data_IF_920719072608
#
_entry.id   IF_920719072608
#
_cell.length_a   1.000
_cell.length_b   1.000
_cell.length_c   1.000
_cell.angle_alpha   90.00
_cell.angle_beta   90.00
_cell.angle_gamma   90.00
#
_symmetry.space_group_name_H-M   'P 1'
#
loop_
_entity.id
_entity.type
_entity.pdbx_description
1 polymer ?
#
# COMPACT_ATOMS: atom_id res chain seq x y z
N UNK A 1 -37.84 -3.63 -9.18
CA UNK A 1 -36.98 -2.48 -9.28
C UNK A 1 -35.45 -3.52 -9.40
N UNK A 2 -34.19 -3.39 -10.39
CA UNK A 2 -33.22 -3.84 -10.09
C UNK A 2 -32.63 -3.52 -8.63
N UNK A 3 -32.14 -4.72 -8.25
CA UNK A 3 -31.37 -4.34 -7.17
C UNK A 3 -30.31 -3.66 -6.97
N UNK A 4 -30.29 -2.76 -5.78
CA UNK A 4 -29.12 -1.49 -5.97
C UNK A 4 -27.89 -2.21 -5.35
N UNK A 5 -27.15 -2.36 -6.29
CA UNK A 5 -25.67 -3.46 -6.96
C UNK A 5 -24.27 -2.23 -6.57
N UNK A 6 -23.28 -2.31 -5.26
CA UNK A 6 -22.30 -1.45 -5.24
C UNK A 6 -21.50 -1.89 -5.69
N UNK A 7 -21.42 -2.78 -6.67
CA UNK A 7 -20.19 -3.50 -7.78
C UNK A 7 -20.41 -2.86 -8.35
N UNK A 8 -21.68 -2.37 -9.54
CA UNK A 8 -21.99 -1.88 -10.43
C UNK A 8 -21.91 -0.58 -10.11
N UNK A 9 -22.28 0.11 -9.02
CA UNK A 9 -22.49 1.61 -9.01
C UNK A 9 -21.40 2.14 -8.92
N UNK A 10 -20.35 1.24 -7.83
CA UNK A 10 -19.45 1.95 -7.66
C UNK A 10 -17.80 1.56 -8.30
N UNK A 11 -18.05 0.73 -9.40
CA UNK A 11 -17.09 -0.08 -10.30
C UNK A 11 -16.59 -0.93 -9.59
N UNK A 12 -16.51 -1.20 -8.39
CA UNK A 12 -15.93 -2.43 -7.82
C UNK A 12 -15.58 -3.74 -8.21
N UNK A 13 -15.13 -4.81 -7.91
CA UNK A 13 -15.03 -6.10 -8.81
C UNK A 13 -15.03 -6.96 -7.61
N UNK A 14 -16.72 -7.53 -7.66
CA UNK A 14 -16.72 -8.50 -6.63
C UNK A 14 -15.69 -10.10 -6.37
N UNK A 15 -14.96 -10.04 -7.16
CA UNK A 15 -14.38 -11.36 -7.01
C UNK A 15 -12.91 -10.82 -6.18
N UNK A 16 -12.81 -10.28 -5.53
CA UNK A 16 -12.12 -9.23 -4.26
C UNK A 16 -12.50 -9.87 -2.80
N UNK A 17 -11.43 -9.73 -1.96
CA UNK A 17 -12.25 -9.91 -1.02
C UNK A 17 -12.50 -8.68 0.24
N UNK A 18 -12.93 -8.77 1.30
CA UNK A 18 -13.65 -7.87 2.06
C UNK A 18 -12.77 -6.45 2.49
N UNK A 19 -11.17 -7.09 2.63
CA UNK A 19 -10.31 -6.03 3.56
C UNK A 19 -9.93 -5.62 2.12
N UNK A 20 -9.25 -5.87 1.21
CA UNK A 20 -9.22 -5.16 -0.57
C UNK A 20 -10.70 -4.66 -0.68
N UNK A 21 -12.02 -4.76 -0.96
CA UNK A 21 -12.91 -3.89 -1.01
C UNK A 21 -13.02 -3.26 -0.09
N UNK A 22 -12.72 -2.83 1.02
CA UNK A 22 -12.62 -2.00 2.04
C UNK A 22 -11.18 -0.73 1.98
N UNK A 23 -10.72 -1.01 1.72
CA UNK A 23 -9.40 -0.41 1.63
C UNK A 23 -9.78 0.44 -0.26
N UNK A 24 -10.23 -0.13 -0.62
CA UNK A 24 -10.66 0.88 -2.27
C UNK A 24 -11.42 1.78 -1.87
N UNK A 25 -12.83 1.43 -1.16
CA UNK A 25 -13.79 2.63 -0.27
C UNK A 25 -12.97 3.62 0.06
N UNK A 26 -12.27 2.96 1.17
CA UNK A 26 -11.74 3.94 2.12
C UNK A 26 -10.45 5.13 1.49
N UNK A 27 -9.93 4.73 0.63
CA UNK A 27 -9.36 5.33 -0.41
C UNK A 27 -10.29 6.43 -1.19
N UNK A 28 -11.24 6.05 -1.56
CA UNK A 28 -12.64 7.00 -2.22
C UNK A 28 -13.11 7.41 -1.56
N UNK A 29 -13.13 7.51 0.25
CA UNK A 29 -13.63 8.19 0.98
C UNK A 29 -12.71 9.41 1.21
N UNK A 30 -11.27 9.09 1.06
CA UNK A 30 -10.27 9.97 1.42
C UNK A 30 -10.11 11.39 0.34
N UNK A 31 -11.18 10.83 -0.76
CA UNK A 31 -11.31 11.84 -1.80
C UNK A 31 -11.73 13.06 -1.40
N UNK A 32 -11.66 14.19 -1.39
CA UNK A 32 -12.42 15.80 -1.44
C UNK A 32 -13.32 15.92 -2.50
N UNK A 33 -13.30 15.83 -3.70
CA UNK A 33 -13.71 16.11 -4.93
C UNK A 33 -15.36 14.89 -5.03
N UNK A 34 -15.13 13.81 -3.65
CA UNK A 34 -16.59 13.60 -3.85
C UNK A 34 -17.91 14.45 -3.17
N UNK A 35 -19.38 14.11 -3.79
CA UNK A 35 -20.43 14.65 -3.65
C UNK A 35 -20.98 14.30 -1.94
N UNK A 36 -21.45 15.13 -1.27
CA UNK A 36 -22.06 14.27 0.16
C UNK A 36 -22.61 13.19 -0.49
N UNK A 37 -23.68 12.75 -1.34
CA UNK A 37 -24.48 11.81 -1.78
C UNK A 37 -23.49 10.57 -2.28
N UNK A 38 -22.56 10.83 -2.98
CA UNK A 38 -21.26 9.85 -3.01
C UNK A 38 -20.28 9.18 -1.60
N UNK A 39 -20.33 10.41 -1.02
CA UNK A 39 -19.44 10.40 0.16
C UNK A 39 -20.66 8.80 1.34
N UNK A 40 -21.85 9.73 1.23
CA UNK A 40 -22.95 9.09 2.25
C UNK A 40 -23.09 7.32 1.09
N UNK A 41 -22.79 7.28 -0.12
CA UNK A 41 -23.11 5.79 -0.21
C UNK A 41 -21.72 5.04 -0.03
N UNK A 42 -20.67 5.57 -0.50
CA UNK A 42 -19.30 5.05 -0.06
C UNK A 42 -18.94 4.45 1.78
N UNK A 43 -19.63 5.08 2.33
CA UNK A 43 -19.78 4.84 3.81
C UNK A 43 -20.53 3.71 4.04
N UNK A 44 -21.64 3.72 3.16
CA UNK A 44 -22.75 2.27 3.37
C UNK A 44 -22.25 1.19 3.09
N UNK A 45 -21.41 1.28 1.52
CA UNK A 45 -20.43 0.22 1.46
C UNK A 45 -19.53 -0.19 1.74
N UNK A 46 -18.94 0.56 2.60
CA UNK A 46 -17.31 0.25 3.52
C UNK A 46 -18.42 -0.45 4.37
N UNK A 47 -19.09 0.11 5.32
CA UNK A 47 -19.46 -0.85 6.40
C UNK A 47 -20.28 -2.59 5.64
N UNK A 48 -20.77 -2.25 4.82
CA UNK A 48 -21.22 -3.42 4.32
C UNK A 48 -20.12 -4.64 3.70
N UNK A 49 -19.36 -4.04 2.88
CA UNK A 49 -18.84 -4.92 1.99
C UNK A 49 -16.60 -4.91 2.84
N UNK A 50 -17.14 -3.96 3.87
CA UNK A 50 -15.59 -4.21 4.57
C UNK A 50 -15.91 -5.22 5.46
N UNK A 51 -16.92 -5.93 5.57
CA UNK A 51 -17.01 -7.01 6.91
C UNK A 51 -17.69 -8.15 6.01
N UNK A 52 -16.49 -9.19 6.34
CA UNK A 52 -17.01 -10.45 5.92
C UNK A 52 -18.09 -11.18 5.96
N UNK A 53 -18.99 -11.10 6.82
CA UNK A 53 -20.03 -11.40 7.52
C UNK A 53 -21.66 -10.42 6.55
N UNK A 54 -21.26 -9.50 6.92
CA UNK A 54 -21.99 -8.77 5.89
C UNK A 54 -21.75 -8.45 4.51
N UNK A 55 -21.00 -8.91 3.85
CA UNK A 55 -20.59 -8.81 2.60
C UNK A 55 -21.41 -9.92 2.48
N UNK A 56 -21.44 -11.81 2.84
CA UNK A 56 -21.79 -12.46 2.46
C UNK A 56 -23.42 -12.66 2.73
N UNK A 57 -24.17 -12.26 3.16
CA UNK A 57 -24.99 -11.76 3.36
C UNK A 57 -25.95 -10.86 2.07
N UNK A 58 -25.03 -9.84 1.67
CA UNK A 58 -24.96 -9.00 0.68
C UNK A 58 -25.34 -9.68 -0.87
N UNK A 59 -24.14 -10.25 -0.70
CA UNK A 59 -24.12 -11.75 -1.78
C UNK A 59 -25.11 -12.29 -2.35
N UNK A 60 -25.58 -12.84 -0.86
CA UNK A 60 -26.67 -13.80 -1.47
C UNK A 60 -27.91 -13.24 -1.43
N UNK A 61 -27.96 -12.20 -1.50
CA UNK A 61 -28.89 -11.71 -1.67
C UNK A 61 -29.21 -10.96 -3.19
N UNK A 62 -28.16 -10.53 -3.16
CA UNK A 62 -27.75 -9.96 -5.01
C UNK A 62 -28.13 -11.40 -6.19
N UNK A 63 -27.55 -12.33 -5.86
CA UNK A 63 -27.85 -13.59 -6.33
C UNK A 63 -29.33 -14.65 -6.23
N UNK A 64 -29.89 -13.78 -5.51
CA UNK A 64 -31.72 -14.57 -5.22
C UNK A 64 -32.46 -14.10 -5.77
N UNK A 65 -33.23 -14.57 -7.46
CA UNK A 65 -33.72 -13.79 -7.71
C UNK A 65 -35.29 -13.43 -7.47
N UNK A 66 -35.59 -14.42 -6.14
CA UNK A 66 -36.85 -14.22 -5.79
C UNK A 66 -36.86 -13.26 -4.14
N UNK A 67 -35.34 -12.75 -3.53
CA UNK A 67 -35.47 -11.63 -2.96
C UNK A 67 -35.81 -10.63 -2.95
N UNK A 68 -36.51 -10.22 -1.80
CA UNK A 68 -36.82 -8.64 -1.50
C UNK A 68 -35.67 -8.13 -1.97
N UNK A 69 -36.36 -7.02 -3.05
CA UNK A 69 -35.05 -6.16 -3.71
C UNK A 69 -34.94 -5.00 -2.60
N UNK A 70 -33.08 -4.85 -2.74
CA UNK A 70 -32.25 -4.46 -1.89
C UNK A 70 -32.49 -2.60 -2.54
N UNK A 71 -33.11 -1.99 -1.44
CA UNK A 71 -33.15 -0.62 -1.51
C UNK A 71 -32.26 -0.10 -0.29
N UNK A 72 -32.18 1.27 -0.69
CA UNK A 72 -31.35 2.34 0.57
C UNK A 72 -32.13 1.88 1.79
N UNK A 73 -33.25 1.95 1.96
CA UNK A 73 -33.29 1.36 3.79
C UNK A 73 -33.19 0.13 3.67
N UNK A 74 -33.37 -1.01 2.80
CA UNK A 74 -32.60 -2.74 3.88
C UNK A 74 -30.99 -2.16 3.61
N UNK A 75 -30.17 -1.49 2.89
CA UNK A 75 -28.89 -1.55 2.87
C UNK A 75 -28.46 -0.62 3.99
N UNK A 76 -28.96 0.26 4.95
CA UNK A 76 -28.91 0.83 5.93
C UNK A 76 -28.93 0.22 6.98
N UNK A 77 -30.08 -0.71 7.18
CA UNK A 77 -30.54 -1.94 8.07
C UNK A 77 -29.40 -3.07 7.91
N UNK A 78 -28.90 -3.62 7.10
CA UNK A 78 -27.55 -4.18 6.30
C UNK A 78 -26.44 -3.49 6.84
N UNK A 79 -26.22 -2.31 7.21
CA UNK A 79 -24.97 -1.86 7.52
C UNK A 79 -24.80 -1.82 9.01
N UNK A 80 -25.89 -2.18 9.90
CA UNK A 80 -26.35 -1.67 11.05
C UNK A 80 -26.44 -2.60 11.87
N UNK A 81 -25.84 -4.11 11.21
CA UNK A 81 -26.42 -4.97 11.57
C UNK A 81 -25.15 -5.61 12.39
N UNK A 82 -25.26 -5.72 14.43
CA UNK A 82 -24.15 -5.91 14.94
C UNK A 82 -24.60 -7.56 15.19
N UNK A 83 -22.84 -8.39 14.70
CA UNK A 83 -23.06 -10.00 14.60
C UNK A 83 -22.46 -10.34 15.87
N UNK A 84 -21.79 -9.13 17.03
CA UNK A 84 -21.43 -9.62 18.12
C UNK A 84 -20.00 -9.54 17.90
N UNK A 85 -18.78 -9.92 19.21
CA UNK A 85 -18.07 -10.35 18.92
C UNK A 85 -17.75 -11.88 18.10
N UNK A 86 -17.04 -11.83 17.15
CA UNK A 86 -16.55 -13.43 16.09
C UNK A 86 -15.81 -13.80 17.72
N UNK A 87 -16.50 -14.91 18.10
CA UNK A 87 -15.61 -16.26 18.97
C UNK A 87 -15.01 -16.63 17.81
N UNK A 88 -13.59 -16.47 18.18
CA UNK A 88 -12.37 -17.35 17.17
C UNK A 88 -12.56 -18.66 16.86
N UNK A 89 -13.58 -19.18 15.87
CA UNK A 89 -13.85 -20.28 16.02
C UNK A 89 -12.78 -20.87 14.78
N UNK A 90 -11.90 -21.49 16.10
CA UNK A 90 -10.43 -21.85 15.50
C UNK A 90 -11.66 -23.71 15.22
N UNK A 91 -12.03 -23.84 14.69
CA UNK A 91 -12.38 -25.53 13.83
C UNK A 91 -12.95 -25.25 12.17
N UNK A 92 -13.12 -26.01 11.52
CA UNK A 92 -12.22 -27.35 11.27
C UNK A 92 -11.76 -26.88 9.69
N UNK A 93 -10.77 -27.79 9.45
CA UNK A 93 -10.03 -28.46 8.82
C UNK A 93 -10.51 -30.27 8.68
N UNK A 94 -11.32 -30.38 8.38
CA UNK A 94 -11.75 -31.68 8.40
C UNK A 94 -12.64 -32.16 7.10
N UNK A 95 -11.88 -33.05 6.26
CA UNK A 95 -12.89 -33.81 5.81
C UNK A 95 -13.63 -33.63 4.04
N UNK A 96 -12.69 -34.11 3.01
CA UNK A 96 -12.74 -34.68 1.82
C UNK A 96 -11.38 -35.29 1.55
N UNK A 97 -11.63 -36.47 2.59
CA UNK A 97 -10.45 -37.76 1.77
C UNK A 97 -11.63 -38.73 0.52
N UNK A 98 -11.00 -37.94 -0.55
CA UNK A 98 -11.45 -38.98 -1.91
C UNK A 98 -10.38 -40.16 -2.40
N UNK A 99 -10.54 -41.06 -1.29
CA UNK A 99 -9.76 -42.48 -1.87
C UNK A 99 -9.23 -42.91 -3.19
N UNK A 100 -7.66 -42.29 -3.37
CA UNK A 100 -7.00 -43.04 -4.74
C UNK A 100 -6.47 -44.46 -3.82
N UNK A 101 -7.09 -45.86 -4.41
CA UNK A 101 -6.53 -46.61 -4.21
C UNK A 101 -4.88 -47.28 -4.20
N UNK A 102 -3.71 -46.70 -3.16
CA UNK A 102 -2.78 -47.57 -3.60
C UNK A 102 -2.26 -48.88 -4.13
N UNK A 103 -1.63 -49.16 -5.23
CA UNK A 103 -1.71 -50.49 -5.44
C UNK A 103 -0.49 -50.67 -4.73
N UNK A 104 -0.43 -52.00 -4.25
CA UNK A 104 0.74 -52.57 -4.04
C UNK A 104 1.97 -53.43 -4.74
N UNK A 105 3.29 -52.65 -4.07
CA UNK A 105 4.53 -53.23 -4.69
C UNK A 105 4.39 -54.64 -4.39
N UNK A 106 4.98 -55.42 -5.82
CA UNK A 106 5.60 -56.66 -5.11
C UNK A 106 6.70 -56.90 -5.09
N UNK A 107 7.62 -57.47 -3.77
CA UNK A 107 8.64 -57.64 -3.49
C UNK A 107 9.73 -58.92 -4.42
N UNK A 108 11.20 -58.85 -4.31
CA UNK A 108 11.66 -59.95 -5.10
C UNK A 108 11.44 -61.05 -5.42
N UNK A 109 12.49 -61.90 -6.10
CA UNK A 109 13.72 -62.16 -6.05
C UNK A 109 14.18 -62.65 -7.44
N UNK A 110 15.08 -63.53 -7.45
CA UNK A 110 16.54 -63.03 -7.83
C UNK A 110 17.07 -63.88 -9.38
N UNK A 111 17.98 -62.87 -10.17
CA UNK A 111 19.35 -63.65 -10.85
C UNK A 111 20.17 -62.48 -11.23
N UNK A 112 21.28 -62.95 -10.92
CA UNK A 112 22.40 -62.24 -11.70
C UNK A 112 23.25 -63.19 -12.33
N UNK A 113 23.96 -63.00 -13.17
CA UNK A 113 25.37 -62.64 -13.20
C UNK A 113 25.91 -61.38 -13.82
N UNK A 114 26.99 -60.85 -13.66
CA UNK A 114 28.10 -60.21 -13.99
C UNK A 114 28.88 -59.73 -14.69
N UNK A 115 28.82 -58.44 -14.33
CA UNK A 115 30.07 -57.49 -14.28
C UNK A 115 30.60 -57.10 -16.22
N UNK A 116 30.77 -56.07 -16.44
CA UNK A 116 31.65 -55.45 -16.95
C UNK A 116 32.05 -53.86 -16.66
N UNK A 117 33.33 -53.33 -15.73
CA UNK A 117 33.17 -52.18 -15.55
C UNK A 117 33.69 -51.21 -16.97
N UNK A 118 32.94 -50.07 -16.63
CA UNK A 118 32.52 -48.82 -17.63
C UNK A 118 32.64 -47.87 -17.04
N UNK A 119 34.08 -46.85 -16.71
CA UNK A 119 34.76 -45.50 -16.58
C UNK A 119 33.45 -44.55 -15.90
N UNK A 120 33.32 -44.62 -14.57
CA UNK A 120 32.82 -43.55 -13.84
C UNK A 120 33.35 -41.75 -14.54
N UNK A 121 32.76 -41.10 -15.07
CA UNK A 121 33.37 -39.88 -15.05
C UNK A 121 33.79 -39.00 -13.71
N UNK A 122 34.50 -38.95 -13.54
CA UNK A 122 35.59 -37.91 -12.29
C UNK A 122 34.72 -36.31 -12.31
N UNK A 123 33.72 -35.92 -11.38
CA UNK A 123 33.15 -34.74 -10.97
C UNK A 123 34.44 -34.16 -11.13
N UNK A 124 34.43 -32.82 -11.77
CA UNK A 124 35.52 -31.42 -11.78
C UNK A 124 35.56 -30.50 -10.69
N UNK A 125 36.09 -30.94 -9.89
CA UNK A 125 35.83 -29.52 -8.56
C UNK A 125 36.31 -28.64 -9.00
N UNK A 126 35.85 -27.54 -8.87
CA UNK A 126 35.75 -26.16 -9.54
C UNK A 126 36.30 -25.57 -8.20
N UNK A 127 37.46 -24.79 -8.14
CA UNK A 127 38.11 -24.58 -7.13
C UNK A 127 37.16 -23.11 -6.34
N UNK A 128 36.71 -23.05 -5.00
CA UNK A 128 36.35 -22.27 -4.99
C UNK A 128 37.51 -20.72 -4.75
N UNK A 129 36.05 -19.41 -5.63
CA UNK A 129 36.96 -18.28 -5.22
C UNK A 129 37.27 -17.67 -3.95
N UNK A 130 39.19 -17.10 -3.77
CA UNK A 130 39.38 -16.68 -2.74
C UNK A 130 39.10 -15.65 -2.50
N UNK A 131 38.19 -15.06 -1.88
CA UNK A 131 38.67 -13.84 -1.49
C UNK A 131 39.80 -13.09 -0.93
N UNK A 132 39.92 -11.46 -1.69
CA UNK A 132 40.51 -10.94 -1.70
C UNK A 132 40.37 -10.15 -0.56
N UNK A 133 40.36 -9.51 0.68
CA UNK A 133 40.59 -8.73 2.17
C UNK A 133 41.62 -7.74 1.49
N UNK A 134 41.40 -6.47 1.10
CA UNK A 134 42.56 -5.59 1.12
C UNK A 134 43.30 -5.60 2.25
N UNK A 135 44.67 -5.95 2.63
CA UNK A 135 45.69 -5.89 3.85
C UNK A 135 45.10 -4.57 4.79
N UNK A 136 44.79 -4.85 6.13
CA UNK A 136 44.61 -3.94 7.39
C UNK A 136 46.18 -3.71 7.32
N UNK A 137 46.35 -2.00 7.18
CA UNK A 137 47.28 -1.45 7.41
C UNK A 137 48.08 -2.04 8.92
N UNK A 138 49.14 -2.43 9.47
CA UNK A 138 49.77 -3.07 10.39
C UNK A 138 50.15 -1.91 11.41
N UNK A 139 49.79 -0.80 11.16
CA UNK A 139 49.97 -0.07 11.79
C UNK A 139 48.49 1.12 12.33
N UNK A 140 47.40 1.00 11.89
CA UNK A 140 45.99 1.34 12.28
C UNK A 140 46.22 1.11 13.51
N UNK A 141 46.09 2.39 14.73
CA UNK A 141 45.73 2.63 15.68
C UNK A 141 44.20 1.56 16.30
N UNK A 142 44.53 1.24 17.23
CA UNK A 142 43.74 0.52 18.13
C UNK A 142 42.61 0.83 18.44
N UNK A 143 40.87 1.20 17.87
CA UNK A 143 40.07 1.80 18.52
C UNK A 143 39.75 1.25 20.28
N UNK A 144 40.04 1.86 21.06
CA UNK A 144 39.95 1.31 22.39
C UNK A 144 38.24 1.16 22.75
N UNK A 145 38.00 0.11 23.55
CA UNK A 145 36.48 -0.32 23.70
C UNK A 145 35.98 1.00 24.62
N UNK A 146 35.77 2.35 24.70
CA UNK A 146 35.23 3.16 25.91
C UNK A 146 33.60 2.98 26.36
N UNK A 147 33.34 1.90 27.36
CA UNK A 147 32.56 1.78 28.34
C UNK A 147 31.13 1.73 27.74
N UNK A 148 30.65 0.91 28.27
CA UNK A 148 28.99 -0.27 28.50
C UNK A 148 28.31 1.08 29.84
N UNK A 149 27.34 1.47 29.52
CA UNK A 149 26.56 2.49 30.18
C UNK A 149 26.40 2.21 31.49
N UNK A 150 25.65 3.26 32.10
CA UNK A 150 24.17 3.22 32.68
C UNK A 150 22.99 3.81 31.99
N UNK A 151 21.86 2.58 32.22
CA UNK A 151 20.71 3.24 31.11
C UNK A 151 19.79 3.57 32.88
N UNK A 152 19.44 5.10 32.86
CA UNK A 152 18.52 5.53 34.27
C UNK A 152 17.23 4.63 33.72
N UNK A 153 16.95 3.82 34.41
CA UNK A 153 15.44 3.29 34.04
C UNK A 153 14.78 4.21 34.98
N UNK A 154 14.03 5.31 34.77
CA UNK A 154 13.01 6.15 34.82
C UNK A 154 11.63 5.24 35.37
N UNK A 155 11.40 5.17 36.84
CA UNK A 155 9.97 4.90 37.00
C UNK A 155 9.11 5.99 36.63
N UNK A 156 7.95 5.38 35.31
CA UNK A 156 6.55 6.07 35.07
C UNK A 156 5.93 5.93 36.00
N UNK A 157 5.84 7.46 36.69
CA UNK A 157 4.92 7.28 38.05
C UNK A 157 3.54 8.13 37.14
N UNK A 158 2.67 7.19 37.06
CA UNK A 158 1.66 7.87 36.07
C UNK A 158 1.08 9.07 37.44
N UNK A 159 1.58 10.16 36.65
CA UNK A 159 0.28 10.82 37.77
C UNK A 159 -0.71 11.24 37.09
N UNK A 160 -2.08 10.95 37.96
CA UNK A 160 -2.98 11.21 37.44
C UNK A 160 -4.05 12.40 37.35
N UNK A 161 -4.71 12.69 36.44
CA UNK A 161 -5.13 14.19 36.74
C UNK A 161 -5.44 14.75 37.83
N UNK A 162 -5.06 16.07 37.76
CA UNK A 162 -5.09 16.75 39.76
C UNK A 162 -6.42 16.54 40.05
N UNK A 163 -7.27 16.67 41.17
CA UNK A 163 -8.52 16.82 41.55
C UNK A 163 -9.12 18.08 41.41
N UNK A 164 -9.84 18.25 40.55
CA UNK A 164 -10.74 19.68 40.84
C UNK A 164 -11.35 20.33 39.40
N UNK A 165 -11.06 19.23 38.35
CA UNK A 165 -11.64 19.93 37.24
C UNK A 165 -12.75 18.96 36.80
N UNK A 166 -14.02 19.54 37.49
CA UNK A 166 -15.62 19.03 37.06
C UNK A 166 -15.46 19.48 35.55
N UNK A 167 -16.35 19.72 34.57
CA UNK A 167 -17.21 19.89 33.08
C UNK A 167 -18.11 20.23 33.90
N UNK A 168 -18.65 21.39 33.91
CA UNK A 168 -19.72 22.13 33.91
C UNK A 168 -21.02 21.10 33.47
N UNK A 169 -21.35 20.39 34.59
CA UNK A 169 -22.79 19.94 34.37
C UNK A 169 -23.60 21.00 34.07
N UNK A 170 -24.21 20.98 32.51
CA UNK A 170 -25.33 22.04 32.09
C UNK A 170 -26.49 21.37 32.77
N UNK A 171 -27.05 22.42 33.98
CA UNK A 171 -28.11 21.78 34.89
C UNK A 171 -29.66 22.12 34.07
N UNK A 172 -30.07 21.04 34.26
CA UNK A 172 -31.81 21.51 34.04
C UNK A 172 -32.12 22.42 33.12
N UNK A 173 -32.99 21.71 32.41
CA UNK A 173 -33.85 22.06 30.96
C UNK A 173 -35.05 22.60 32.06
N UNK A 174 -35.12 23.43 32.63
CA UNK A 174 -36.30 24.17 33.14
C UNK A 174 -36.82 24.89 32.29
N UNK A 175 -38.06 24.36 31.74
CA UNK A 175 -39.09 25.30 31.21
C UNK A 175 -40.39 25.99 32.08
N UNK A 176 -40.72 26.95 32.05
CA UNK A 176 -41.58 28.37 30.98
C UNK A 176 -41.00 29.61 31.83
N UNK A 177 -40.89 30.22 30.83
CA UNK A 177 -42.19 31.79 30.54
C UNK A 177 -42.00 31.99 29.40
N UNK A 178 -43.22 32.84 28.79
CA UNK A 178 -42.69 33.00 27.70
C UNK A 178 -42.48 34.78 27.50
N UNK A 179 -41.76 34.82 26.26
CA UNK A 179 -41.17 36.25 26.74
C UNK A 179 -40.30 36.30 24.81
N UNK A 180 -41.43 37.28 23.93
CA UNK A 180 -40.83 37.39 22.76
C UNK A 180 -38.96 38.45 22.74
N UNK A 181 -38.15 37.53 22.22
CA UNK A 181 -36.71 38.39 21.72
C UNK A 181 -36.14 37.70 20.96
N UNK A 182 -35.46 38.02 19.83
CA UNK A 182 -34.29 37.18 19.08
C UNK A 182 -33.01 37.61 19.45
N UNK A 183 -32.11 36.76 19.23
CA UNK A 183 -30.60 36.73 19.13
C UNK A 183 -30.03 36.67 17.92
N UNK A 184 -29.03 37.24 17.38
CA UNK A 184 -28.01 37.30 16.29
C UNK A 184 -27.24 36.41 16.81
N UNK A 185 -26.39 35.30 16.94
CA UNK A 185 -25.48 34.40 17.12
C UNK A 185 -24.98 33.36 16.30
N UNK A 186 -24.78 34.04 14.68
CA UNK A 186 -24.74 33.10 13.86
C UNK A 186 -23.44 33.41 12.76
N UNK A 187 -23.19 34.47 13.22
CA UNK A 187 -22.11 34.85 12.09
C UNK A 187 -20.18 34.52 12.98
N UNK A 188 -20.27 34.33 14.00
CA UNK A 188 -18.76 33.84 14.59
C UNK A 188 -17.70 32.85 14.15
N UNK A 189 -18.91 31.39 14.04
CA UNK A 189 -18.59 30.17 13.82
C UNK A 189 -18.17 29.73 12.62
N UNK A 190 -18.97 30.51 11.89
CA UNK A 190 -18.88 30.37 10.54
C UNK A 190 -17.49 31.17 9.98
N UNK A 191 -17.12 32.06 10.40
CA UNK A 191 -15.73 32.80 10.24
C UNK A 191 -14.20 31.69 10.68
N UNK A 192 -14.66 30.99 11.56
CA UNK A 192 -13.52 30.50 12.15
C UNK A 192 -13.40 28.76 11.60
N UNK A 193 -14.36 28.37 11.06
CA UNK A 193 -14.53 27.09 10.24
C UNK A 193 -14.12 27.75 9.04
N UNK A 194 -14.07 29.00 8.69
CA UNK A 194 -13.80 29.04 6.78
C UNK A 194 -11.73 29.64 7.05
N UNK A 195 -11.91 29.92 8.12
CA UNK A 195 -10.32 29.73 8.14
C UNK A 195 -9.78 28.86 8.45
N UNK A 196 -10.24 27.69 9.28
CA UNK A 196 -9.35 26.46 9.41
C UNK A 196 -9.40 25.23 8.43
N UNK A 197 -10.82 25.46 7.62
CA UNK A 197 -10.68 24.77 6.11
C UNK A 197 -9.73 25.50 5.16
N UNK A 198 -9.62 26.51 5.38
CA UNK A 198 -8.86 27.54 4.18
C UNK A 198 -6.99 27.43 4.40
N UNK A 199 -6.98 27.88 5.77
CA UNK A 199 -5.78 27.60 5.97
C UNK A 199 -4.91 26.24 5.98
N UNK A 200 -5.90 24.99 6.21
CA UNK A 200 -5.53 23.56 5.72
C UNK A 200 -5.70 23.31 4.10
N UNK A 201 -6.24 23.97 3.32
CA UNK A 201 -6.19 24.01 1.74
C UNK A 201 -5.29 24.48 1.34
N UNK A 202 -4.19 25.75 1.94
CA UNK A 202 -3.69 26.54 1.42
C UNK A 202 -2.15 25.85 2.00
N UNK A 203 -2.08 25.50 2.87
CA UNK A 203 -1.10 24.54 3.52
C UNK A 203 -1.06 23.29 2.73
N UNK A 204 -1.94 22.59 2.64
CA UNK A 204 -1.94 21.49 1.67
C UNK A 204 -1.51 21.30 -0.09
N UNK A 205 -1.93 22.27 -0.37
CA UNK A 205 -1.89 22.82 -1.96
C UNK A 205 -0.96 23.78 -2.41
N UNK A 206 0.03 24.06 -1.67
CA UNK A 206 1.31 24.80 -2.23
C UNK A 206 2.03 23.92 -3.05
N UNK A 207 2.14 24.42 -4.45
CA UNK A 207 2.74 23.84 -5.02
C UNK A 207 3.56 24.76 -5.97
N UNK A 208 4.71 24.45 -6.44
CA UNK A 208 5.64 24.96 -7.37
C UNK A 208 5.86 24.56 -8.64
N UNK A 209 5.91 24.76 -9.48
CA UNK A 209 6.76 24.53 -10.78
C UNK A 209 7.96 23.71 -10.51
N UNK A 210 7.91 22.54 -11.08
CA UNK A 210 8.80 21.53 -11.49
C UNK A 210 10.45 22.40 -11.86
N UNK A 211 11.54 22.11 -11.06
CA UNK A 211 12.93 22.55 -11.84
C UNK A 211 12.74 22.00 -13.60
N UNK A 212 13.43 22.36 -14.18
CA UNK A 212 13.81 21.98 -15.43
C UNK A 212 13.87 20.49 -15.17
N UNK A 213 14.99 20.22 -15.15
CA UNK A 213 15.83 18.60 -14.75
C UNK A 213 14.21 17.57 -14.15
N UNK A 214 13.79 17.90 -13.48
CA UNK A 214 12.77 16.98 -12.60
C UNK A 214 11.63 17.26 -13.32
N UNK A 215 11.36 18.38 -14.70
CA UNK A 215 10.15 18.77 -15.26
C UNK A 215 10.22 17.47 -16.65
N UNK A 216 11.49 16.88 -17.13
CA UNK A 216 11.89 15.83 -17.32
C UNK A 216 11.08 14.10 -16.94
N UNK A 217 11.48 14.45 -15.87
CA UNK A 217 10.41 13.13 -15.07
C UNK A 217 9.16 12.76 -15.16
N UNK A 218 8.60 14.48 -14.99
CA UNK A 218 7.41 14.41 -14.52
C UNK A 218 6.64 14.51 -16.37
N UNK A 219 6.81 14.90 -17.07
CA UNK A 219 6.47 14.75 -18.67
C UNK A 219 6.61 13.01 -19.04
N UNK A 220 8.06 12.45 -18.32
CA UNK A 220 7.92 10.82 -18.62
C UNK A 220 7.00 9.68 -18.36
N UNK A 221 6.84 10.21 -16.69
CA UNK A 221 5.82 9.56 -15.98
C UNK A 221 4.45 10.36 -15.62
N UNK A 222 3.78 10.58 -16.77
CA UNK A 222 2.33 11.91 -15.86
C UNK A 222 1.53 11.37 -14.95
N UNK A 223 1.66 9.48 -15.16
CA UNK A 223 0.42 8.92 -14.27
C UNK A 223 1.29 8.57 -12.92
N UNK A 224 2.24 8.84 -12.52
CA UNK A 224 3.19 8.27 -11.51
C UNK A 224 3.50 9.62 -10.74
N UNK A 225 4.10 10.86 -11.60
CA UNK A 225 4.37 12.38 -10.98
C UNK A 225 3.16 12.95 -11.22
N UNK A 226 2.90 13.61 -10.14
CA UNK A 226 1.33 15.28 -10.02
C UNK A 226 2.55 16.34 -11.22
N UNK A 227 1.99 17.21 -11.51
CA UNK A 227 2.10 18.37 -12.61
C UNK A 227 3.06 19.16 -12.27
N UNK A 228 3.24 19.62 -10.80
CA UNK A 228 3.66 20.88 -9.80
C UNK A 228 4.20 19.86 -8.66
N UNK A 229 5.28 20.66 -8.74
CA UNK A 229 6.09 19.88 -7.42
C UNK A 229 5.01 20.30 -6.14
N UNK A 230 5.61 19.26 -5.36
CA UNK A 230 4.34 18.68 -3.85
C UNK A 230 2.90 18.87 -4.37
N UNK A 231 2.55 18.15 -5.64
CA UNK A 231 1.16 17.76 -5.85
C UNK A 231 1.12 16.63 -5.98
N UNK A 232 0.26 15.70 -5.80
CA UNK A 232 -0.35 14.77 -5.40
C UNK A 232 0.02 13.59 -6.79
N UNK A 233 0.68 12.78 -6.79
CA UNK A 233 0.64 11.44 -7.96
C UNK A 233 0.55 10.29 -7.60
N UNK A 234 0.79 9.35 -8.00
CA UNK A 234 0.44 7.98 -8.19
C UNK A 234 -0.25 7.56 -6.93
N UNK A 235 -1.49 6.65 -6.38
CA UNK A 235 -2.05 6.92 -5.15
C UNK A 235 -2.50 8.10 -4.50
N UNK A 236 -2.43 9.47 -5.04
CA UNK A 236 -2.55 10.11 -4.33
C UNK A 236 -1.04 10.44 -2.94
N UNK A 237 -0.23 10.08 -3.55
CA UNK A 237 1.11 10.22 -2.46
C UNK A 237 1.79 12.11 -3.26
N UNK A 238 2.30 12.24 -1.64
CA UNK A 238 2.72 13.68 -2.04
C UNK A 238 4.10 13.46 -2.99
N UNK A 239 4.47 14.07 -3.91
CA UNK A 239 5.52 14.23 -4.75
C UNK A 239 6.31 15.54 -4.44
N UNK A 240 7.76 15.60 -4.48
CA UNK A 240 8.41 16.31 -4.29
C UNK A 240 9.83 16.30 -4.99
N UNK A 241 10.72 16.89 -5.48
CA UNK A 241 12.17 17.13 -5.74
C UNK A 241 12.98 16.55 -4.63
N UNK A 242 13.61 16.10 -4.86
CA UNK A 242 15.08 15.56 -4.11
C UNK A 242 16.03 15.52 -4.56
N UNK A 243 17.54 15.70 -4.13
CA UNK A 243 19.03 15.79 -4.05
C UNK A 243 19.03 14.55 -4.84
N UNK A 244 19.35 14.76 -5.69
CA UNK A 244 20.27 13.63 -6.88
C UNK A 244 21.35 12.86 -6.29
N UNK A 245 21.33 11.79 -5.97
CA UNK A 245 22.76 10.49 -5.81
C UNK A 245 23.74 11.00 -7.17
N UNK A 246 24.93 10.36 -6.21
CA UNK A 246 26.04 10.59 -7.59
C UNK A 246 25.22 9.73 -9.13
N UNK A 247 25.79 10.14 -9.97
CA UNK A 247 25.54 9.15 -11.06
C UNK A 247 23.67 10.15 -11.67
N UNK A 248 22.81 10.77 -10.70
CA UNK A 248 21.23 11.05 -11.35
C UNK A 248 21.21 12.52 -12.09
N UNK A 249 20.78 12.96 -12.53
CA UNK A 249 20.59 14.18 -13.12
C UNK A 249 19.34 14.85 -12.53
N UNK A 250 18.04 13.95 -12.04
CA UNK A 250 17.19 14.57 -11.55
C UNK A 250 16.40 13.25 -10.81
N UNK A 251 15.84 13.40 -9.72
CA UNK A 251 15.45 12.56 -8.46
C UNK A 251 13.57 13.11 -8.12
N UNK A 252 13.05 12.90 -8.42
CA UNK A 252 11.87 12.49 -7.69
C UNK A 252 11.09 11.62 -6.23
N UNK A 253 10.36 11.81 -5.48
CA UNK A 253 10.09 11.06 -4.96
C UNK A 253 8.57 11.37 -4.06
N UNK A 254 7.29 10.07 -4.25
CA UNK A 254 6.18 10.88 -4.08
C UNK A 254 5.81 9.49 -2.73
N UNK A 255 6.21 10.08 -1.78
CA UNK A 255 5.20 9.28 -0.68
C UNK A 255 4.37 9.27 0.08
N UNK A 256 3.97 8.30 0.89
CA UNK A 256 2.85 8.36 2.22
C UNK A 256 3.58 7.72 3.36
N UNK A 257 3.18 7.19 3.92
CA UNK A 257 3.53 6.80 5.58
C UNK A 257 3.82 5.32 4.74
N UNK A 258 3.17 4.72 4.04
CA UNK A 258 3.02 3.18 3.79
C UNK A 258 3.73 2.46 2.47
N UNK A 259 3.72 3.75 1.62
CA UNK A 259 3.96 3.42 0.30
C UNK A 259 5.02 4.01 -0.38
N UNK A 260 5.84 3.99 -1.20
CA UNK A 260 6.54 5.20 -1.53
C UNK A 260 7.40 4.80 -3.08
N UNK A 261 7.24 5.82 -4.51
CA UNK A 261 7.69 5.81 -5.46
C UNK A 261 9.12 6.44 -5.83
N UNK A 262 10.20 6.03 -5.97
CA UNK A 262 11.11 7.27 -6.32
C UNK A 262 11.64 7.08 -8.12
N UNK A 263 11.62 7.84 -8.44
CA UNK A 263 12.15 8.30 -10.01
C UNK A 263 13.42 9.13 -10.03
N UNK A 264 14.48 8.31 -10.62
CA UNK A 264 15.16 9.01 -11.19
C UNK A 264 16.19 9.08 -12.61
N UNK A 265 16.64 10.17 -12.85
CA UNK A 265 17.04 10.12 -14.26
C UNK A 265 18.65 9.90 -13.98
N UNK A 266 19.08 9.26 -15.08
CA UNK A 266 20.65 8.64 -14.85
C UNK A 266 21.24 9.50 -16.02
N UNK A 267 20.54 10.05 -17.21
CA UNK A 267 20.76 11.13 -18.88
C UNK A 267 21.10 9.87 -19.52
N UNK A 268 21.22 8.53 -19.03
CA UNK A 268 21.54 7.49 -20.39
C UNK A 268 21.18 6.21 -19.48
N UNK A 269 21.14 5.20 -20.19
CA UNK A 269 20.91 3.66 -20.27
C UNK A 269 22.40 3.20 -19.64
N UNK A 270 23.30 3.60 -19.93
CA UNK A 270 24.44 3.30 -19.44
C UNK A 270 24.93 3.25 -18.18
N UNK A 271 24.71 4.89 -17.54
CA UNK A 271 24.59 4.91 -16.44
C UNK A 271 23.41 4.45 -15.48
N UNK A 272 21.98 4.83 -16.32
CA UNK A 272 21.51 4.16 -15.43
C UNK A 272 21.53 2.32 -15.05
N UNK A 273 21.89 1.08 -15.99
CA UNK A 273 22.22 0.16 -15.48
C UNK A 273 23.36 -0.37 -15.02
N UNK A 274 24.04 0.55 -15.03
CA UNK A 274 25.22 0.17 -13.42
C UNK A 274 24.88 0.39 -12.14
N UNK A 275 23.22 0.59 -11.62
CA UNK A 275 22.90 1.03 -10.75
C UNK A 275 21.75 -0.08 -10.71
N UNK A 276 21.76 -0.79 -11.73
CA UNK A 276 20.73 -2.34 -11.46
C UNK A 276 21.58 -3.28 -10.74
N UNK A 277 20.59 -4.26 -9.69
CA UNK A 277 20.95 -5.29 -9.00
C UNK A 277 21.45 -6.24 -10.01
N UNK A 278 22.70 -7.14 -9.07
CA UNK A 278 23.17 -8.54 -10.03
C UNK A 278 21.95 -9.53 -10.09
N UNK A 279 20.68 -9.43 -10.59
CA UNK A 279 19.72 -10.82 -10.39
C UNK A 279 19.20 -10.69 -11.92
N UNK A 280 18.82 -11.95 -11.75
CA UNK A 280 17.26 -12.00 -13.06
C UNK A 280 16.49 -11.30 -12.86
N UNK A 281 15.84 -10.31 -13.62
CA UNK A 281 14.76 -9.35 -13.70
C UNK A 281 13.10 -10.08 -13.66
N UNK A 282 12.37 -10.19 -13.55
CA UNK A 282 10.94 -10.20 -14.17
C UNK A 282 10.36 -9.34 -14.85
N UNK A 283 10.14 -9.86 -15.98
CA UNK A 283 10.48 -8.98 -17.07
C UNK A 283 8.58 -8.46 -17.32
N UNK A 284 7.99 -7.50 -17.11
CA UNK A 284 7.10 -7.11 -16.99
C UNK A 284 6.35 -6.06 -18.46
N UNK A 285 5.51 -6.57 -19.42
CA UNK A 285 4.76 -6.24 -20.84
C UNK A 285 3.45 -5.64 -20.45
N UNK A 286 3.58 -4.70 -21.09
CA UNK A 286 1.89 -3.45 -21.54
C UNK A 286 2.11 -3.37 -22.88
N UNK A 287 1.87 -3.88 -23.62
CA UNK A 287 2.08 -3.69 -25.01
C UNK A 287 3.26 -3.75 -25.71
N UNK A 288 3.94 -2.45 -26.43
CA UNK A 288 5.19 -2.04 -26.87
C UNK A 288 5.92 -1.70 -25.44
N UNK A 289 5.77 -1.54 -24.35
CA UNK A 289 6.49 -1.44 -23.28
C UNK A 289 7.17 -2.35 -22.33
N UNK A 290 8.13 -2.92 -22.05
CA UNK A 290 8.88 -3.57 -21.46
C UNK A 290 9.58 -2.76 -20.10
N UNK A 291 9.28 -3.42 -19.29
CA UNK A 291 9.68 -2.51 -17.74
C UNK A 291 10.65 -4.19 -17.04
N UNK A 292 11.98 -4.10 -16.55
CA UNK A 292 12.89 -5.20 -15.79
C UNK A 292 12.72 -4.91 -14.36
N UNK A 293 11.60 -6.20 -13.77
CA UNK A 293 11.79 -5.37 -12.04
C UNK A 293 12.75 -6.22 -11.76
N UNK A 294 13.08 -5.78 -10.58
CA UNK A 294 14.26 -6.73 -9.83
C UNK A 294 13.87 -6.14 -8.16
N UNK A 295 13.91 -7.39 -7.39
CA UNK A 295 13.65 -7.35 -6.17
C UNK A 295 14.81 -6.58 -5.50
N UNK A 296 14.95 -5.61 -4.08
CA UNK A 296 16.22 -5.48 -3.23
C UNK A 296 16.22 -6.36 -2.53
N UNK A 297 16.96 -6.89 -2.26
CA UNK A 297 17.19 -8.21 -1.03
C UNK A 297 18.00 -7.17 0.15
N UNK A 298 17.42 -7.74 1.22
CA UNK A 298 17.28 -7.52 2.51
C UNK A 298 17.21 -6.02 3.12
N UNK A 299 15.94 -5.76 2.39
CA UNK A 299 15.00 -4.51 2.97
C UNK A 299 14.11 -4.87 3.72
N UNK A 300 13.68 -3.92 5.24
CA UNK A 300 12.10 -3.78 5.11
C UNK A 300 12.20 -2.49 5.55
N UNK A 301 10.74 -2.08 5.03
CA UNK A 301 10.28 -2.58 4.16
C UNK A 301 10.42 -3.15 2.79
N UNK A 302 10.03 -4.13 1.90
CA UNK A 302 10.53 -4.63 0.49
C UNK A 302 10.60 -3.54 -0.18
N UNK A 303 11.60 -3.65 -1.05
CA UNK A 303 11.52 -2.53 -1.96
C UNK A 303 12.53 -3.26 -3.75
N UNK A 304 11.53 -2.22 -4.79
CA UNK A 304 11.39 -3.35 -6.23
C UNK A 304 11.84 -2.47 -7.11
N UNK A 305 13.45 -2.36 -7.66
CA UNK A 305 13.47 -1.82 -8.69
C UNK A 305 12.33 -2.24 -10.05
N UNK A 306 12.40 -0.78 -11.05
CA UNK A 306 11.86 -0.99 -12.18
C UNK A 306 12.50 0.25 -13.09
N UNK A 307 13.62 -1.16 -14.22
CA UNK A 307 13.87 -0.48 -15.19
C UNK A 307 12.92 -0.06 -16.89
N UNK A 308 12.27 0.62 -16.94
CA UNK A 308 11.79 0.61 -18.37
C UNK A 308 12.76 0.75 -19.47
N UNK A 309 12.00 -0.06 -20.50
CA UNK A 309 12.95 -0.41 -21.77
C UNK A 309 12.89 0.93 -22.91
N UNK A 310 13.71 0.64 -23.85
CA UNK A 310 13.27 1.78 -24.73
C UNK A 310 13.53 3.61 -24.84
N UNK A 311 12.75 4.05 -25.08
CA UNK A 311 12.93 5.74 -24.77
C UNK A 311 12.69 5.53 -23.51
N UNK A 312 12.29 5.56 -22.33
CA UNK A 312 12.14 5.38 -20.99
C UNK A 312 13.73 5.17 -20.58
N UNK A 313 14.64 4.43 -21.33
CA UNK A 313 16.06 3.94 -20.06
C UNK A 313 16.05 4.40 -19.71
N UNK A 314 16.85 5.54 -19.87
CA UNK A 314 17.51 6.54 -18.81
C UNK A 314 17.12 6.35 -17.53
N UNK A 315 15.70 6.33 -17.34
CA UNK A 315 15.26 6.51 -15.89
C UNK A 315 15.13 4.94 -14.90
N UNK A 316 15.23 5.35 -13.85
CA UNK A 316 15.47 3.93 -12.75
C UNK A 316 14.36 4.42 -11.76
N UNK A 317 13.00 3.35 -11.46
CA UNK A 317 12.02 3.46 -10.31
C UNK A 317 12.54 2.76 -9.75
N UNK A 318 12.04 3.03 -8.28
CA UNK A 318 12.19 2.28 -6.91
C UNK A 318 10.73 2.47 -6.23
N UNK A 319 10.15 1.57 -6.04
CA UNK A 319 9.28 0.84 -5.06
C UNK A 319 9.00 0.44 -4.23
N UNK A 320 8.70 0.86 -2.42
CA UNK A 320 9.32 0.55 -1.28
C UNK A 320 8.16 0.95 -0.82
N UNK A 321 7.87 -0.24 0.16
CA UNK A 321 6.78 -0.60 1.45
C UNK A 321 5.96 -1.46 1.33
N UNK A 322 5.10 -1.98 2.30
CA UNK A 322 4.72 -3.38 3.09
C UNK A 322 3.85 -4.42 1.54
N UNK A 323 3.51 -3.72 1.14
CA UNK A 323 2.84 -4.00 -0.41
C UNK A 323 3.62 -4.00 -1.76
N UNK A 324 4.58 -3.13 -1.64
CA UNK A 324 5.27 -3.00 -2.99
C UNK A 324 5.23 -4.15 -3.78
N UNK A 325 5.73 -5.18 -3.44
CA UNK A 325 5.17 -6.40 -4.57
C UNK A 325 4.49 -6.44 -5.86
N UNK A 326 2.91 -6.22 -4.92
CA UNK A 326 1.71 -5.79 -5.98
C UNK A 326 1.46 -4.54 -6.37
N UNK A 327 1.61 -3.44 -5.55
CA UNK A 327 2.04 -2.16 -5.99
C UNK A 327 2.62 -2.04 -7.39
N UNK A 328 3.50 -2.11 -7.40
CA UNK A 328 4.50 -2.19 -8.44
C UNK A 328 4.02 -2.70 -9.73
N UNK A 329 3.17 -3.79 -9.76
CA UNK A 329 2.45 -3.78 -10.73
C UNK A 329 1.37 -2.84 -11.22
N UNK A 330 1.27 -2.08 -10.18
CA UNK A 330 -0.22 -1.40 -11.06
C UNK A 330 0.29 0.43 -10.75
N UNK A 331 1.61 0.77 -10.94
CA UNK A 331 2.37 1.44 -11.36
C UNK A 331 2.63 1.80 -12.78
N UNK A 332 1.45 2.38 -13.14
CA UNK A 332 0.80 3.14 -14.94
C UNK A 332 2.42 3.62 -15.41
N UNK A 333 3.10 2.68 -15.87
CA UNK A 333 4.82 3.39 -16.56
C UNK A 333 4.28 3.44 -17.86
N UNK A 334 4.36 2.74 -18.02
CA UNK A 334 3.90 2.64 -20.11
C UNK A 334 2.39 3.31 -20.83
N UNK A 335 1.84 4.02 -19.64
CA UNK A 335 0.61 4.88 -20.07
C UNK A 335 0.82 6.48 -20.04
N UNK A 336 0.88 7.04 -20.97
CA UNK A 336 1.80 8.89 -20.83
C UNK A 336 0.69 9.81 -20.86
N UNK A 337 -0.34 9.53 -21.29
CA UNK A 337 -2.01 10.45 -21.10
C UNK A 337 -2.25 10.91 -19.83
N UNK A 338 -2.23 11.98 -19.61
CA UNK A 338 -3.51 12.47 -18.40
C UNK A 338 -5.02 12.38 -18.35
N UNK A 339 -5.68 11.42 -17.23
CA UNK A 339 -6.67 11.96 -17.51
C UNK A 339 -7.36 13.03 -17.33
#
# INVERSE_FOLDING_TARGET
MPHHDFYSSLGLDRDRDAASLAATIDWRLADSNISPAQRDELQVAQKILGDERRRALYDARLDDPTAPTIDVSSLRELADIDFGPAEADEAAEETATTSIPVVPAPAAEPDAPQASAGEEPKAEVKPKPKQYYPDTDPNAEAVSPVQQYPVQSYPAQYLGPPPGYYPPQVQGADKPRRGKTVPVFLGALVLLGALGAGGWWFWNNQSEPWEPEDQVIADAFPRIIGEENGQRGWLGMRCTSKEPEEGQDARIRCADKQLGVSVMDYGTVEARDGMLPDADPVVLTQGECEVHSYERAGQSPPAYVLAPQGQDGQFLLVVNGEDAENKRLHLNMCDKTRE
#
